data_IF_306886551698
#
_entry.id   IF_306886551698
#
_cell.length_a   1.000
_cell.length_b   1.000
_cell.length_c   1.000
_cell.angle_alpha   90.00
_cell.angle_beta   90.00
_cell.angle_gamma   90.00
#
_symmetry.space_group_name_H-M   'P 1'
#
loop_
_entity.id
_entity.type
_entity.pdbx_description
1 polymer ?
#
# COMPACT_ATOMS: atom_id res chain seq x y z
N UNK A 1 32.80 49.37 17.52
CA UNK A 1 31.45 48.50 17.79
C UNK A 1 30.07 49.02 17.53
N UNK A 2 29.83 49.01 16.64
CA UNK A 2 28.46 49.49 16.36
C UNK A 2 27.31 48.30 16.29
N UNK A 3 26.77 48.14 17.56
CA UNK A 3 25.40 46.84 17.88
C UNK A 3 24.47 47.66 16.57
N UNK A 4 24.00 47.92 15.64
CA UNK A 4 22.62 48.16 14.96
C UNK A 4 21.66 47.24 15.72
N UNK A 5 21.27 48.05 16.39
CA UNK A 5 19.61 47.03 17.02
C UNK A 5 18.46 47.59 15.85
N UNK A 6 18.57 46.21 14.78
CA UNK A 6 17.58 46.15 13.85
C UNK A 6 16.27 46.41 14.32
N UNK A 7 15.70 47.25 14.58
CA UNK A 7 14.11 47.51 14.97
C UNK A 7 13.23 46.92 14.35
N UNK A 8 13.55 45.78 13.99
CA UNK A 8 11.99 44.85 12.81
C UNK A 8 10.10 46.30 13.32
N UNK A 9 9.80 46.91 12.04
CA UNK A 9 8.96 47.24 12.29
C UNK A 9 7.83 46.26 12.61
N UNK A 10 6.48 46.90 13.17
CA UNK A 10 5.74 45.89 13.79
C UNK A 10 5.04 45.25 12.16
N UNK A 11 4.82 46.18 11.13
CA UNK A 11 4.10 45.81 9.95
C UNK A 11 4.67 44.65 9.10
N UNK A 12 6.31 44.91 9.13
CA UNK A 12 6.94 44.02 8.41
C UNK A 12 7.31 42.70 9.56
N UNK A 13 7.03 42.69 10.65
CA UNK A 13 6.85 41.44 11.90
C UNK A 13 6.03 40.55 11.38
N UNK A 14 4.53 41.27 11.13
CA UNK A 14 3.58 40.58 10.83
C UNK A 14 3.26 39.86 9.43
N UNK A 15 3.73 41.28 8.40
CA UNK A 15 3.73 40.45 6.88
C UNK A 15 4.76 39.13 6.94
N UNK A 16 5.87 39.36 7.57
CA UNK A 16 6.99 37.95 8.19
C UNK A 16 5.93 36.89 8.21
N UNK A 17 5.53 37.02 9.29
CA UNK A 17 4.70 35.86 9.91
C UNK A 17 3.49 35.26 9.25
N UNK A 18 3.00 35.94 8.06
CA UNK A 18 1.73 35.71 7.47
C UNK A 18 2.61 35.13 6.26
N UNK A 19 3.46 35.04 5.54
CA UNK A 19 4.65 34.42 4.69
C UNK A 19 4.55 33.53 5.53
N UNK A 20 5.50 33.27 6.24
CA UNK A 20 5.72 31.62 6.70
C UNK A 20 4.63 30.55 7.21
N UNK A 21 3.20 31.44 7.80
CA UNK A 21 1.99 30.81 7.61
C UNK A 21 1.73 29.95 6.05
N UNK A 22 2.07 30.71 5.02
CA UNK A 22 1.26 30.75 3.67
C UNK A 22 2.25 29.54 3.20
N UNK A 23 3.43 29.60 3.79
CA UNK A 23 4.27 28.69 3.16
C UNK A 23 4.00 27.29 4.11
N UNK A 24 4.14 27.15 5.45
CA UNK A 24 3.77 26.17 5.99
C UNK A 24 2.33 25.20 5.16
N UNK A 25 1.44 25.97 5.07
CA UNK A 25 0.06 25.96 4.62
C UNK A 25 0.73 24.80 3.31
N UNK A 26 1.43 25.80 2.43
CA UNK A 26 1.20 24.52 1.01
C UNK A 26 2.52 23.56 0.89
N UNK A 27 3.14 23.69 2.22
CA UNK A 27 4.19 22.66 2.60
C UNK A 27 3.33 21.26 2.97
N UNK A 28 2.16 21.73 4.19
CA UNK A 28 1.26 20.33 4.39
C UNK A 28 0.45 20.12 3.34
N UNK A 29 -0.36 20.92 2.10
CA UNK A 29 -1.28 20.37 1.27
C UNK A 29 -0.04 19.45 0.66
N UNK A 30 1.25 19.70 0.06
CA UNK A 30 2.04 18.96 -1.17
C UNK A 30 2.07 17.94 -0.43
N UNK A 31 2.65 17.72 1.11
CA UNK A 31 2.65 16.57 2.05
C UNK A 31 1.41 15.72 1.98
N UNK A 32 -0.08 16.31 1.98
CA UNK A 32 -1.05 15.63 2.23
C UNK A 32 -1.08 14.85 0.83
N UNK A 33 -1.38 15.59 -0.15
CA UNK A 33 -0.92 15.12 -1.88
C UNK A 33 -0.18 13.60 -2.08
N UNK A 34 1.10 13.71 -1.34
CA UNK A 34 2.21 13.07 -1.69
C UNK A 34 1.12 11.58 -0.91
N UNK A 35 0.90 11.65 0.33
CA UNK A 35 0.20 10.33 1.17
C UNK A 35 -1.13 10.41 0.73
N UNK A 36 -2.01 11.00 -0.43
CA UNK A 36 -3.12 10.78 -0.76
C UNK A 36 -2.69 9.38 -1.68
N UNK A 37 -1.54 9.90 -2.46
CA UNK A 37 -0.74 9.13 -3.85
C UNK A 37 -0.75 7.74 -3.45
N UNK A 38 -0.21 7.83 -2.25
CA UNK A 38 0.48 6.83 -1.86
C UNK A 38 -0.60 5.46 -1.16
N UNK A 39 -1.66 6.16 -0.60
CA UNK A 39 -2.90 5.61 -0.15
C UNK A 39 -3.80 4.65 -1.35
N UNK A 40 -4.03 6.05 -2.62
CA UNK A 40 -4.29 5.15 -3.80
C UNK A 40 -3.70 4.06 -4.41
N UNK A 41 -1.78 3.85 -4.23
CA UNK A 41 -1.28 3.01 -5.11
C UNK A 41 -1.26 1.83 -3.98
N UNK A 42 -1.66 1.72 -2.28
CA UNK A 42 -1.69 0.72 -1.71
C UNK A 42 -2.95 0.17 -1.70
N UNK A 43 -3.69 0.90 -1.85
CA UNK A 43 -5.49 0.30 -2.54
C UNK A 43 -5.67 -0.64 -3.84
N UNK A 44 -4.92 -0.36 -4.83
CA UNK A 44 -4.55 -1.54 -5.47
C UNK A 44 -4.17 -2.89 -5.48
N UNK A 45 -2.93 -2.05 -4.67
CA UNK A 45 -2.15 -3.83 -4.16
C UNK A 45 -2.89 -4.17 -3.10
N UNK A 46 -3.59 -4.02 -2.46
CA UNK A 46 -4.83 -4.97 -1.37
C UNK A 46 -6.14 -5.46 -2.19
N UNK A 47 -6.22 -4.72 -3.20
CA UNK A 47 -7.35 -5.43 -4.47
C UNK A 47 -6.51 -6.82 -4.69
N UNK A 48 -5.44 -6.28 -5.67
CA UNK A 48 -4.27 -7.70 -6.49
C UNK A 48 -3.56 -8.83 -5.66
N UNK A 49 -3.73 -8.47 -4.23
CA UNK A 49 -3.17 -9.55 -3.13
C UNK A 49 -4.67 -10.13 -2.81
N UNK A 50 -5.92 -9.69 -2.68
CA UNK A 50 -7.14 -10.13 -2.87
C UNK A 50 -7.45 -11.38 -4.12
N UNK A 51 -7.39 -10.64 -5.23
CA UNK A 51 -7.30 -11.44 -6.37
C UNK A 51 -6.65 -12.66 -6.12
N UNK A 52 -5.13 -12.90 -6.12
CA UNK A 52 -4.20 -13.37 -5.31
C UNK A 52 -5.11 -14.39 -4.78
N UNK A 53 -5.07 -14.22 -3.69
CA UNK A 53 -6.15 -15.05 -2.77
C UNK A 53 -7.44 -16.04 -2.57
N UNK A 54 -8.28 -15.20 -4.06
CA UNK A 54 -9.09 -15.80 -4.27
C UNK A 54 -9.05 -16.70 -5.36
N UNK A 55 -8.12 -16.01 -6.38
CA UNK A 55 -8.14 -17.17 -7.64
C UNK A 55 -6.97 -18.20 -7.63
N UNK A 56 -6.20 -18.07 -6.62
CA UNK A 56 -5.37 -19.35 -6.39
C UNK A 56 -6.69 -20.54 -5.84
N UNK A 57 -7.33 -20.47 -5.13
CA UNK A 57 -8.77 -21.55 -4.44
C UNK A 57 -9.24 -21.81 -5.64
N UNK A 58 -9.55 -21.03 -6.84
CA UNK A 58 -10.20 -21.15 -7.71
C UNK A 58 -8.95 -22.33 -8.60
N UNK A 59 -8.23 -21.90 -8.90
CA UNK A 59 -7.24 -22.90 -9.82
C UNK A 59 -7.06 -24.00 -9.30
N UNK A 60 -7.01 -24.16 -7.81
CA UNK A 60 -6.63 -25.86 -6.56
C UNK A 60 -8.69 -26.27 -7.62
N UNK A 61 -9.47 -25.62 -7.21
CA UNK A 61 -10.71 -25.89 -7.47
C UNK A 61 -10.66 -26.70 -8.88
N UNK A 62 -10.39 -26.08 -10.21
CA UNK A 62 -10.18 -26.52 -11.08
C UNK A 62 -10.03 -27.31 -11.75
N UNK A 63 -8.23 -27.13 -10.97
CA UNK A 63 -7.42 -28.94 -11.01
C UNK A 63 -8.10 -30.22 -10.22
N UNK A 64 -8.33 -30.02 -9.11
CA UNK A 64 -9.23 -31.24 -8.56
C UNK A 64 -10.79 -31.59 -9.33
N UNK A 65 -11.20 -30.65 -10.08
CA UNK A 65 -12.30 -31.11 -10.98
C UNK A 65 -11.61 -31.49 -12.53
N UNK A 66 -10.55 -31.77 -12.81
CA UNK A 66 -10.05 -32.27 -13.83
C UNK A 66 -10.01 -31.20 -14.94
N UNK A 67 -10.26 -29.72 -14.39
CA UNK A 67 -10.20 -28.75 -15.47
C UNK A 67 -8.35 -27.92 -15.48
N UNK A 68 -7.62 -28.21 -16.22
CA UNK A 68 -6.36 -27.48 -16.23
C UNK A 68 -6.51 -25.97 -16.50
N UNK A 69 -6.08 -25.26 -16.04
CA UNK A 69 -5.98 -23.59 -16.23
C UNK A 69 -4.62 -23.67 -16.21
N UNK A 70 -3.70 -23.48 -17.17
CA UNK A 70 -2.45 -22.91 -17.00
C UNK A 70 -2.30 -21.15 -17.27
N UNK A 71 -3.25 -20.50 -17.80
CA UNK A 71 -3.61 -19.42 -17.85
C UNK A 71 -3.36 -18.57 -16.65
N UNK A 72 -4.29 -19.27 -16.08
CA UNK A 72 -4.58 -18.87 -14.94
C UNK A 72 -3.81 -18.93 -13.66
N UNK A 73 -2.83 -20.04 -13.64
CA UNK A 73 -1.75 -20.02 -12.75
C UNK A 73 -0.59 -18.99 -13.36
N UNK A 74 -0.13 -18.96 -14.66
CA UNK A 74 0.49 -17.33 -15.32
C UNK A 74 -0.40 -16.55 -15.05
N UNK A 75 -1.22 -15.82 -14.52
CA UNK A 75 -1.85 -14.62 -14.26
C UNK A 75 -1.67 -14.40 -12.99
N UNK A 76 -1.51 -15.58 -12.31
CA UNK A 76 -0.93 -15.36 -10.18
C UNK A 76 0.15 -15.04 -10.27
N UNK A 77 1.30 -16.05 -11.24
CA UNK A 77 2.19 -15.83 -11.22
C UNK A 77 2.62 -14.35 -11.06
N UNK A 78 2.68 -13.24 -12.58
CA UNK A 78 2.67 -12.03 -13.12
C UNK A 78 2.11 -11.32 -11.73
N UNK A 79 0.93 -11.69 -11.63
CA UNK A 79 0.16 -10.74 -9.99
C UNK A 79 1.62 -10.35 -8.98
N UNK A 80 1.87 -12.03 -8.28
CA UNK A 80 2.35 -11.48 -7.07
C UNK A 80 4.10 -11.33 -8.04
N UNK A 81 4.87 -10.95 -9.29
CA UNK A 81 5.67 -10.45 -9.32
C UNK A 81 6.10 -9.26 -9.59
N UNK A 82 5.04 -8.90 -10.12
CA UNK A 82 4.16 -6.76 -9.49
C UNK A 82 4.26 -6.52 -8.50
N UNK A 83 3.74 -7.68 -7.58
CA UNK A 83 3.74 -6.88 -6.09
C UNK A 83 4.76 -6.82 -5.01
N UNK A 84 5.78 -7.77 -5.84
CA UNK A 84 7.20 -8.22 -5.18
C UNK A 84 7.98 -6.92 -5.67
N UNK A 85 8.21 -6.78 -6.98
CA UNK A 85 8.21 -5.49 -7.70
C UNK A 85 8.08 -4.26 -7.96
N UNK A 86 7.01 -3.66 -7.48
CA UNK A 86 6.55 -2.72 -8.28
C UNK A 86 6.51 -2.02 -9.68
N UNK A 87 7.15 -3.03 -10.14
CA UNK A 87 7.34 -2.88 -11.93
C UNK A 87 6.41 -3.63 -12.67
N UNK A 88 5.45 -3.74 -13.05
CA UNK A 88 4.77 -4.46 -14.08
C UNK A 88 3.61 -3.84 -14.77
N UNK A 89 2.84 -4.72 -15.66
CA UNK A 89 1.87 -4.31 -16.17
C UNK A 89 0.27 -3.68 -15.08
N UNK A 90 0.37 -4.37 -14.76
CA UNK A 90 -1.01 -4.15 -13.28
C UNK A 90 -0.67 -2.61 -12.63
N UNK A 91 0.80 -2.11 -12.95
CA UNK A 91 1.04 -0.56 -12.57
C UNK A 91 0.79 -0.57 -10.55
N UNK A 92 1.12 -1.57 -9.99
CA UNK A 92 1.41 -1.51 -8.46
C UNK A 92 2.95 -1.00 -8.36
N UNK A 93 2.36 -0.73 -6.63
CA UNK A 93 3.56 0.01 -6.08
C UNK A 93 3.75 -1.15 -4.85
N UNK A 94 5.42 -1.34 -5.39
CA UNK A 94 6.42 -1.66 -3.95
C UNK A 94 6.13 -1.19 -2.51
N UNK A 95 5.45 -1.89 -1.64
CA UNK A 95 5.26 -1.61 -0.49
C UNK A 95 6.06 -1.39 0.51
N UNK A 96 6.81 -0.42 0.75
CA UNK A 96 7.75 -0.39 2.17
C UNK A 96 7.73 -0.57 3.42
N UNK A 97 6.54 -1.59 4.13
CA UNK A 97 6.23 -2.18 4.77
C UNK A 97 6.93 -3.14 5.01
N UNK A 98 7.92 -3.66 6.19
CA UNK A 98 8.55 -4.94 6.44
C UNK A 98 7.92 -5.82 6.83
N UNK A 99 6.80 -5.42 7.09
CA UNK A 99 5.95 -7.16 7.83
C UNK A 99 5.37 -7.24 6.06
N UNK A 100 4.81 -6.30 5.82
CA UNK A 100 4.38 -6.88 4.40
C UNK A 100 5.00 -7.37 3.55
N UNK A 101 5.84 -7.20 3.47
CA UNK A 101 7.11 -7.80 2.29
C UNK A 101 7.52 -8.92 3.20
N UNK A 102 7.78 -9.72 4.09
CA UNK A 102 7.88 -10.71 4.88
C UNK A 102 6.80 -11.80 4.39
N UNK A 103 5.68 -11.55 4.52
CA UNK A 103 4.60 -11.84 4.48
C UNK A 103 4.47 -12.59 2.74
N UNK A 104 4.50 -11.62 1.39
CA UNK A 104 4.48 -11.84 0.50
C UNK A 104 5.73 -12.47 0.23
N UNK A 105 6.88 -12.50 0.64
CA UNK A 105 8.09 -13.42 -0.07
C UNK A 105 7.54 -15.06 0.82
N UNK A 106 7.34 -15.27 2.21
CA UNK A 106 7.11 -16.22 2.27
C UNK A 106 5.55 -17.23 1.75
N UNK A 107 4.80 -16.13 1.02
CA UNK A 107 3.68 -16.33 0.30
C UNK A 107 4.11 -16.91 -1.11
N UNK A 108 4.73 -16.05 -1.39
CA UNK A 108 5.59 -16.34 -2.98
C UNK A 108 6.22 -18.22 -2.80
N UNK A 109 6.96 -18.25 -1.74
CA UNK A 109 8.16 -19.25 -1.76
C UNK A 109 7.12 -20.36 -1.33
N UNK A 110 5.67 -20.56 -0.78
CA UNK A 110 4.94 -21.26 -0.61
C UNK A 110 3.83 -21.49 -1.81
N UNK A 111 3.68 -20.63 -2.89
CA UNK A 111 3.37 -20.29 -3.99
C UNK A 111 4.45 -21.09 -5.13
N UNK A 112 5.21 -21.54 -5.39
CA UNK A 112 6.43 -22.00 -5.95
C UNK A 112 5.65 -23.67 -5.16
N UNK A 113 5.86 -24.62 -3.98
CA UNK A 113 5.56 -25.14 -3.54
C UNK A 113 4.10 -25.65 -4.09
N UNK A 114 3.06 -24.76 -3.98
CA UNK A 114 1.93 -25.64 -4.26
C UNK A 114 1.50 -26.04 -6.02
N UNK A 115 2.57 -24.68 -6.89
CA UNK A 115 3.02 -25.38 -7.98
C UNK A 115 3.34 -26.62 -8.38
N UNK A 116 4.42 -26.37 -7.46
CA UNK A 116 4.72 -28.53 -7.73
C UNK A 116 3.71 -29.64 -7.64
N UNK A 117 2.72 -29.34 -6.46
CA UNK A 117 1.98 -30.22 -6.02
C UNK A 117 1.12 -30.17 -6.47
N UNK A 118 0.24 -29.19 -8.04
CA UNK A 118 -0.04 -29.40 -8.87
C UNK A 118 0.44 -30.14 -10.03
N UNK A 119 1.78 -29.84 -10.54
CA UNK A 119 2.20 -30.30 -11.23
C UNK A 119 2.45 -32.09 -10.86
N UNK A 120 3.08 -32.15 -9.32
CA UNK A 120 3.02 -33.96 -9.22
C UNK A 120 1.51 -34.47 -9.57
N UNK A 121 0.57 -33.73 -8.93
CA UNK A 121 -0.85 -34.37 -9.21
C UNK A 121 -1.66 -34.50 -10.45
N UNK A 122 -0.62 -34.23 -11.40
CA UNK A 122 -1.57 -33.81 -12.55
C UNK A 122 -1.06 -35.21 -13.43
N UNK A 123 0.32 -35.84 -12.91
CA UNK A 123 1.00 -37.32 -12.81
C UNK A 123 0.13 -38.10 -12.33
N UNK A 124 -0.01 -38.53 -11.19
CA UNK A 124 -0.38 -39.18 -9.94
C UNK A 124 -1.24 -39.63 -9.96
N UNK A 125 -2.35 -38.45 -10.51
CA UNK A 125 -4.23 -38.29 -9.77
C UNK A 125 -3.92 -37.79 -8.63
N UNK A 126 -5.02 -37.32 -8.39
CA UNK A 126 -5.83 -36.09 -6.99
C UNK A 126 -5.73 -36.72 -5.92
N UNK A 127 -6.25 -38.25 -5.43
CA UNK A 127 -7.02 -38.94 -4.60
C UNK A 127 -5.61 -39.23 -3.39
N UNK A 128 -4.45 -39.02 -3.85
CA UNK A 128 -3.22 -38.94 -2.51
C UNK A 128 -2.06 -37.51 -2.71
N UNK A 129 -2.98 -36.96 -3.29
CA UNK A 129 -2.25 -35.36 -2.99
C UNK A 129 -2.61 -34.54 -1.51
N UNK A 130 -1.82 -33.44 -1.42
CA UNK A 130 -1.84 -32.74 -0.48
C UNK A 130 -2.55 -31.57 -0.98
N UNK A 131 -2.77 -31.38 -2.30
CA UNK A 131 -3.22 -29.86 -3.12
C UNK A 131 -4.20 -29.22 -2.14
N UNK A 132 -5.03 -29.92 -1.72
CA UNK A 132 -6.25 -29.30 -0.85
C UNK A 132 -5.86 -28.55 0.71
N UNK A 133 -5.23 -29.38 1.23
CA UNK A 133 -4.56 -28.88 2.15
C UNK A 133 -3.29 -27.41 2.19
N UNK A 134 -2.57 -27.52 1.04
CA UNK A 134 -1.59 -26.66 0.80
C UNK A 134 -2.32 -25.68 0.22
N UNK A 135 -3.50 -25.35 -0.08
CA UNK A 135 -4.82 -24.77 -0.71
C UNK A 135 -4.91 -23.69 0.62
N UNK A 136 -5.62 -24.56 1.66
CA UNK A 136 -5.81 -23.57 2.75
C UNK A 136 -4.75 -22.77 3.70
N UNK A 137 -3.53 -24.04 3.59
CA UNK A 137 -2.76 -22.77 4.27
C UNK A 137 -2.19 -21.38 3.33
N UNK A 138 -1.56 -21.92 2.03
CA UNK A 138 -1.82 -20.78 1.17
C UNK A 138 -2.62 -19.72 1.28
N UNK A 139 -3.90 -20.04 1.41
CA UNK A 139 -5.29 -19.32 1.48
C UNK A 139 -4.81 -18.28 2.78
N UNK A 140 -4.42 -19.04 4.19
CA UNK A 140 -4.13 -18.20 5.46
C UNK A 140 -2.83 -17.16 4.96
N UNK A 141 -1.96 -17.44 4.20
CA UNK A 141 -0.62 -16.61 4.01
C UNK A 141 -1.46 -15.59 3.31
N UNK A 142 -1.97 -16.02 2.29
CA UNK A 142 -2.20 -14.78 1.46
C UNK A 142 -3.28 -13.53 1.74
N UNK A 143 -4.34 -14.22 3.32
CA UNK A 143 -5.37 -13.49 3.83
C UNK A 143 -4.33 -12.34 4.63
N UNK A 144 -3.17 -13.46 5.74
CA UNK A 144 -2.12 -12.09 6.10
C UNK A 144 -1.56 -11.49 5.51
N UNK A 145 -1.37 -11.60 4.26
CA UNK A 145 -0.56 -10.79 3.35
C UNK A 145 -1.45 -9.14 3.23
N UNK A 146 -2.79 -9.95 2.66
CA UNK A 146 -3.56 -8.80 2.60
C UNK A 146 -4.20 -7.81 4.09
N UNK A 147 -4.16 -8.25 5.03
CA UNK A 147 -4.26 -7.79 5.98
C UNK A 147 -2.67 -6.69 6.61
N UNK A 148 -1.61 -7.39 6.67
CA UNK A 148 -0.66 -6.80 6.08
C UNK A 148 -0.55 -5.07 5.60
N UNK A 149 -1.00 -5.25 4.43
CA UNK A 149 -1.47 -4.22 3.32
C UNK A 149 -2.66 -3.08 3.84
N UNK A 150 -3.61 -3.82 4.39
CA UNK A 150 -4.53 -3.02 4.72
C UNK A 150 -3.76 -2.26 6.32
N UNK A 151 -3.34 -2.66 7.24
CA UNK A 151 -2.50 -2.05 8.12
C UNK A 151 -1.50 -1.20 7.62
N UNK A 152 -1.04 -1.28 6.44
CA UNK A 152 -0.25 -0.52 5.92
C UNK A 152 -1.00 1.54 5.75
N UNK A 153 -1.94 0.71 4.79
CA UNK A 153 -3.24 1.93 4.44
C UNK A 153 -3.34 2.59 5.60
N UNK A 154 -3.75 1.64 6.53
CA UNK A 154 -4.23 2.67 8.14
C UNK A 154 -3.53 3.90 8.26
N UNK A 155 -1.95 3.03 8.19
CA UNK A 155 -1.03 3.94 8.79
C UNK A 155 -1.00 4.95 8.08
N UNK A 156 -1.14 5.12 6.95
CA UNK A 156 -1.01 6.10 5.87
C UNK A 156 -2.33 6.76 5.97
N UNK A 157 -3.65 6.65 6.37
CA UNK A 157 -4.56 7.21 6.55
C UNK A 157 -4.48 7.86 7.53
N UNK A 158 -3.99 7.21 9.03
CA UNK A 158 -3.73 7.78 9.75
C UNK A 158 -2.75 9.14 10.00
N UNK A 159 -1.94 9.47 8.94
CA UNK A 159 -0.81 10.33 8.80
C UNK A 159 -1.78 11.23 7.87
N UNK A 160 -2.55 11.43 6.66
CA UNK A 160 -3.48 12.35 6.41
C UNK A 160 -3.42 13.06 6.95
N UNK A 161 -4.76 12.31 8.12
CA UNK A 161 -5.69 12.44 9.02
C UNK A 161 -4.83 13.64 9.81
N UNK A 162 -3.83 13.68 10.05
CA UNK A 162 -2.78 14.07 10.96
C UNK A 162 -2.24 16.11 10.50
N UNK A 163 -2.24 15.62 9.04
CA UNK A 163 -1.53 16.65 8.45
C UNK A 163 -2.90 17.80 8.57
N UNK A 164 -3.72 16.72 8.42
CA UNK A 164 -5.69 17.44 7.89
C UNK A 164 -5.71 18.79 9.32
N UNK A 165 -5.65 17.62 10.58
CA UNK A 165 -5.66 18.69 11.76
C UNK A 165 -4.45 19.44 12.13
N UNK A 166 -3.31 19.36 11.74
CA UNK A 166 -2.17 20.20 11.92
C UNK A 166 -2.88 21.72 10.72
N UNK A 167 -3.30 21.60 9.76
CA UNK A 167 -3.72 22.49 8.43
C UNK A 167 -5.42 23.34 9.35
N UNK A 168 -5.86 22.77 9.72
CA UNK A 168 -6.73 23.55 9.80
C UNK A 168 -7.15 24.43 10.75
N UNK A 169 -6.15 24.95 12.32
CA UNK A 169 -5.39 25.94 12.49
C UNK A 169 -5.06 26.79 12.38
N UNK A 170 -3.71 26.68 10.94
CA UNK A 170 -3.03 27.21 10.27
C UNK A 170 -3.76 27.97 9.31
N UNK A 171 -4.85 27.47 9.13
CA UNK A 171 -5.79 27.88 7.64
C UNK A 171 -6.75 28.90 8.47
N UNK A 172 -7.27 28.59 9.43
CA UNK A 172 -8.27 29.55 10.40
C UNK A 172 -7.02 30.95 11.02
N UNK A 173 -5.90 30.61 11.16
CA UNK A 173 -5.30 32.09 11.84
C UNK A 173 -5.14 33.11 10.67
N UNK A 174 -4.40 32.45 9.36
CA UNK A 174 -4.50 32.88 7.96
C UNK A 174 -5.58 33.94 8.03
N UNK A 175 -6.92 33.43 7.48
CA UNK A 175 -8.08 33.88 7.51
C UNK A 175 -8.30 35.49 8.30
N UNK A 176 -8.19 34.71 9.82
CA UNK A 176 -8.75 36.36 10.66
C UNK A 176 -7.53 36.74 10.88
N UNK A 177 -6.04 37.00 10.23
CA UNK A 177 -5.11 37.82 10.15
C UNK A 177 -5.32 38.77 9.00
N UNK A 178 -6.29 38.10 7.78
CA UNK A 178 -6.35 38.99 6.87
C UNK A 178 -7.48 39.98 6.85
N UNK A 179 -8.93 39.57 7.70
CA UNK A 179 -9.58 40.28 8.16
C UNK A 179 -9.78 41.59 9.10
N UNK A 180 -8.17 41.21 9.68
CA UNK A 180 -7.92 42.29 10.74
C UNK A 180 -7.00 43.48 10.20
N UNK A 181 -6.71 43.50 8.87
CA UNK A 181 -6.20 44.40 7.93
C UNK A 181 -6.78 45.25 7.24
#
# INVERSE_FOLDING_TARGET
>A
MIKGNVKIDRKNLISILQSCLVLILVILVALMMVEIGNLKGTARVINYAGLVRGDTQRAVKLEITGTRNDELIAYLDDILSDLTSGEGHYELVKLKDAAYQERLDSQRAYWERLKAEVAAARQRGYENTQIVAMSETYFEMADETVSAAEHYSEKIAMKIRTIEILSAPVSYTHLRAHETL
#
